data_IF_230893955631
#
_entry.id   IF_230893955631
#
_cell.length_a   1.000
_cell.length_b   1.000
_cell.length_c   1.000
_cell.angle_alpha   90.00
_cell.angle_beta   90.00
_cell.angle_gamma   90.00
#
_symmetry.space_group_name_H-M   'P 1'
#
loop_
_entity.id
_entity.type
_entity.pdbx_description
1 polymer ?
#
# COMPACT_ATOMS: atom_id res chain seq x y z
N UNK A 1 0.12 -33.08 -4.69
CA UNK A 1 0.79 -33.78 -3.49
C UNK A 1 1.41 -32.18 -3.24
N UNK A 2 2.10 -31.78 -4.37
CA UNK A 2 2.58 -30.31 -3.92
C UNK A 2 1.93 -29.32 -4.52
N UNK A 3 0.78 -29.61 -4.73
CA UNK A 3 -0.29 -28.49 -5.35
C UNK A 3 -1.40 -28.17 -4.16
N UNK A 4 -1.49 -29.02 -3.27
CA UNK A 4 -2.77 -28.68 -2.30
C UNK A 4 -1.57 -27.76 -1.05
N UNK A 5 -0.43 -28.52 -0.78
CA UNK A 5 0.21 -27.48 0.03
C UNK A 5 0.56 -25.80 -0.39
N UNK A 6 0.65 -25.75 -1.83
CA UNK A 6 0.86 -23.94 -2.44
C UNK A 6 -0.17 -23.96 -2.19
N UNK A 7 -1.90 -24.29 -2.72
CA UNK A 7 -3.30 -23.72 -2.53
C UNK A 7 -3.47 -23.69 -0.99
N UNK A 8 -3.24 -24.38 -0.40
CA UNK A 8 -3.59 -24.03 1.28
C UNK A 8 -2.52 -22.93 1.71
N UNK A 9 -1.47 -22.87 1.12
CA UNK A 9 -0.83 -21.42 1.75
C UNK A 9 -1.17 -20.23 1.23
N UNK A 10 -1.61 -20.38 0.14
CA UNK A 10 -2.56 -19.27 -0.67
C UNK A 10 -3.55 -18.70 -0.13
N UNK A 11 -4.26 -19.62 0.05
CA UNK A 11 -5.36 -19.42 0.79
C UNK A 11 -5.08 -19.33 2.02
N UNK A 12 -4.36 -19.28 3.00
CA UNK A 12 -3.85 -18.62 4.55
C UNK A 12 -3.74 -17.50 4.55
N UNK A 13 -2.84 -17.14 2.78
CA UNK A 13 -2.23 -15.90 2.87
C UNK A 13 -3.08 -14.58 2.48
N UNK A 14 -4.22 -14.86 1.97
CA UNK A 14 -5.17 -14.25 1.36
C UNK A 14 -5.69 -13.93 2.56
N UNK A 15 -6.09 -14.90 2.93
CA UNK A 15 -7.54 -14.59 4.41
C UNK A 15 -6.43 -13.91 5.60
N UNK A 16 -5.07 -13.72 5.66
CA UNK A 16 -3.94 -12.84 6.41
C UNK A 16 -4.29 -11.99 5.70
N UNK A 17 -4.06 -11.17 4.52
CA UNK A 17 -4.19 -9.73 4.01
C UNK A 17 -5.72 -9.30 4.25
N UNK A 18 -6.42 -10.55 3.95
CA UNK A 18 -8.00 -9.99 4.47
C UNK A 18 -8.23 -9.60 5.90
N UNK A 19 -7.72 -10.27 6.73
CA UNK A 19 -7.43 -9.88 8.11
C UNK A 19 -7.24 -8.78 8.47
N UNK A 20 -6.07 -8.61 7.68
CA UNK A 20 -4.78 -7.46 8.33
C UNK A 20 -5.88 -5.99 7.25
N UNK A 21 -6.08 -6.12 6.35
CA UNK A 21 -6.93 -4.81 5.73
C UNK A 21 -7.89 -4.67 6.53
N UNK A 22 -9.36 -5.45 7.22
CA UNK A 22 -9.97 -4.94 8.00
C UNK A 22 -9.99 -4.84 9.25
N UNK A 23 -9.30 -5.35 9.93
CA UNK A 23 -8.82 -4.91 11.30
C UNK A 23 -7.93 -3.98 11.48
N UNK A 24 -6.71 -3.88 10.92
CA UNK A 24 -5.58 -2.85 11.12
C UNK A 24 -5.60 -1.88 10.36
N UNK A 25 -6.14 -2.30 9.01
CA UNK A 25 -5.94 -1.16 8.04
C UNK A 25 -6.49 0.46 8.16
N UNK A 26 -8.36 -0.13 8.73
CA UNK A 26 -9.02 1.53 9.41
C UNK A 26 -8.57 2.15 10.19
N UNK A 27 -7.64 1.53 10.75
CA UNK A 27 -7.74 2.53 12.39
C UNK A 27 -6.35 3.20 11.94
N UNK A 28 -5.29 3.22 11.31
CA UNK A 28 -3.81 3.79 10.91
C UNK A 28 -4.09 4.75 10.04
N UNK A 29 -4.96 5.64 9.28
CA UNK A 29 -4.97 6.61 8.23
C UNK A 29 -3.99 5.66 7.56
N UNK A 30 -3.54 4.86 6.85
CA UNK A 30 -2.04 4.45 6.27
C UNK A 30 -2.96 4.46 4.90
N UNK A 31 -2.47 4.88 3.98
CA UNK A 31 -2.23 4.91 2.40
C UNK A 31 -1.22 4.46 2.00
N UNK A 32 -1.27 3.49 1.21
CA UNK A 32 -0.21 2.87 -0.01
C UNK A 32 0.22 4.24 -0.46
N UNK A 33 1.58 4.43 -0.31
CA UNK A 33 2.50 5.61 -1.00
C UNK A 33 2.25 5.18 -2.74
N UNK A 34 2.54 4.20 -3.17
CA UNK A 34 2.29 3.56 -4.43
C UNK A 34 0.92 3.83 -5.42
N UNK A 35 -0.15 3.83 -4.06
CA UNK A 35 -1.40 3.90 -4.70
C UNK A 35 -1.33 5.77 -5.00
N UNK A 36 -0.91 6.24 -3.97
CA UNK A 36 -1.40 7.33 -3.68
C UNK A 36 -1.04 7.75 -4.99
N UNK A 37 0.28 7.73 -5.35
CA UNK A 37 1.25 8.56 -6.45
C UNK A 37 0.98 8.00 -7.80
N UNK A 38 0.87 6.73 -7.55
CA UNK A 38 0.23 6.23 -9.57
C UNK A 38 -1.45 6.00 -9.65
N UNK A 39 -2.16 6.29 -8.52
CA UNK A 39 -3.49 5.69 -8.55
C UNK A 39 -3.65 4.82 -9.19
N UNK A 40 -2.96 3.34 -8.62
CA UNK A 40 -2.95 1.93 -8.95
C UNK A 40 -3.50 0.99 -7.53
N UNK A 41 -3.37 -0.24 -8.56
CA UNK A 41 -3.53 -0.46 -7.03
C UNK A 41 -3.00 -0.99 -5.77
N UNK A 42 -2.87 -1.13 -4.67
CA UNK A 42 -2.59 -0.58 -3.41
C UNK A 42 -1.22 -2.26 -2.84
N UNK A 43 -0.42 -1.87 -2.46
CA UNK A 43 0.40 -3.41 -2.51
C UNK A 43 -0.22 -4.41 -1.85
N UNK A 44 -0.83 -4.52 -1.09
CA UNK A 44 -2.24 -5.28 -0.55
C UNK A 44 -2.73 -5.96 -1.49
N UNK A 45 -3.66 -5.68 -2.00
CA UNK A 45 -4.34 -5.53 -3.48
C UNK A 45 -3.43 -6.51 -4.52
N UNK A 46 -2.39 -5.89 -4.64
CA UNK A 46 -1.10 -6.68 -5.57
C UNK A 46 -1.14 -7.81 -5.19
N UNK A 47 -0.61 -8.19 -3.96
CA UNK A 47 -0.06 -9.01 -3.47
C UNK A 47 -1.01 -10.45 -3.16
N UNK A 48 -2.59 -9.53 -2.95
CA UNK A 48 -3.65 -10.76 -3.08
C UNK A 48 -3.93 -11.23 -4.68
N UNK A 49 -3.56 -9.88 -5.84
CA UNK A 49 -3.33 -10.85 -6.82
C UNK A 49 -2.65 -11.76 -7.68
N UNK A 50 -1.61 -11.55 -7.04
CA UNK A 50 -0.55 -12.43 -7.03
C UNK A 50 -0.82 -13.37 -6.48
N UNK A 51 -1.42 -14.00 -5.29
CA UNK A 51 -1.77 -15.12 -4.79
C UNK A 51 -3.15 -15.79 -5.42
N UNK A 52 -3.69 -15.24 -6.20
CA UNK A 52 -4.63 -15.59 -7.17
C UNK A 52 -4.20 -16.39 -8.53
N UNK A 53 -3.21 -15.43 -9.07
CA UNK A 53 -2.84 -15.86 -10.69
C UNK A 53 -1.27 -16.57 -10.42
N UNK A 54 -0.97 -16.77 -9.61
CA UNK A 54 0.69 -17.34 -9.17
C UNK A 54 0.85 -18.32 -8.04
N UNK A 55 1.85 -19.42 -8.58
CA UNK A 55 2.44 -19.94 -7.00
C UNK A 55 2.91 -18.80 -5.75
N UNK A 56 2.33 -19.80 -5.00
CA UNK A 56 3.04 -18.97 -3.85
C UNK A 56 4.71 -18.63 -4.13
N UNK A 57 5.38 -19.41 -4.52
CA UNK A 57 6.80 -19.44 -4.59
C UNK A 57 6.82 -18.08 -5.75
N UNK A 58 6.33 -17.84 -6.46
CA UNK A 58 6.09 -17.31 -7.74
C UNK A 58 5.87 -15.68 -7.17
N UNK A 59 4.91 -15.19 -6.20
CA UNK A 59 4.57 -14.47 -5.26
C UNK A 59 5.34 -14.00 -4.74
N UNK A 60 5.82 -14.93 -3.83
CA UNK A 60 7.10 -14.23 -3.04
C UNK A 60 8.30 -13.47 -3.66
N UNK A 61 8.60 -14.10 -5.09
CA UNK A 61 9.61 -13.57 -5.60
C UNK A 61 9.21 -12.17 -5.90
N UNK A 62 7.79 -12.36 -6.49
CA UNK A 62 7.77 -11.21 -7.67
C UNK A 62 6.93 -10.00 -5.98
N UNK A 63 6.64 -10.33 -4.61
CA UNK A 63 5.80 -9.10 -4.24
C UNK A 63 7.23 -8.01 -3.55
N UNK A 64 8.78 -8.56 -3.54
CA UNK A 64 9.90 -7.84 -2.43
C UNK A 64 9.84 -6.40 -3.90
N UNK A 65 9.51 -6.55 -5.51
CA UNK A 65 10.07 -6.17 -6.38
C UNK A 65 9.00 -5.14 -6.15
N UNK A 66 7.71 -5.53 -5.80
CA UNK A 66 6.32 -3.96 -5.46
C UNK A 66 6.60 -3.21 -4.48
N UNK A 67 6.82 -4.19 -3.48
CA UNK A 67 7.17 -2.79 -2.02
C UNK A 67 8.56 -2.30 -1.93
N UNK A 68 9.51 -2.45 -2.81
CA UNK A 68 10.63 -1.56 -3.59
C UNK A 68 10.07 -0.17 -4.15
N UNK A 69 9.19 -0.42 -5.18
CA UNK A 69 8.48 0.57 -6.27
C UNK A 69 7.63 1.08 -4.75
N UNK A 70 6.86 1.16 -4.10
CA UNK A 70 6.21 2.03 -2.83
C UNK A 70 7.41 2.31 -2.00
N UNK A 71 8.29 1.64 -1.47
CA UNK A 71 9.27 2.57 -0.32
C UNK A 71 10.00 3.91 -1.68
N UNK A 72 9.96 3.75 -2.76
CA UNK A 72 10.26 4.55 -3.95
C UNK A 72 9.56 5.82 -3.44
N UNK A 73 8.17 5.52 -4.29
CA UNK A 73 6.95 6.22 -4.04
C UNK A 73 6.74 6.86 -2.61
N UNK A 74 6.85 6.60 -1.49
CA UNK A 74 6.60 6.95 -0.24
C UNK A 74 7.96 8.20 -0.21
N UNK A 75 9.29 7.66 -0.43
CA UNK A 75 10.34 8.62 -0.35
C UNK A 75 10.15 9.98 -1.59
N UNK A 76 9.37 9.79 -2.94
CA UNK A 76 8.47 10.49 -3.75
C UNK A 76 7.81 11.46 -3.28
N UNK A 77 6.97 11.21 -2.19
CA UNK A 77 5.92 11.96 -1.78
C UNK A 77 6.20 12.42 -0.25
N UNK A 78 7.03 11.79 0.46
CA UNK A 78 8.06 12.85 1.50
C UNK A 78 8.41 13.77 0.91
N UNK A 79 9.27 13.83 -0.33
CA UNK A 79 10.47 15.11 -0.57
C UNK A 79 9.36 16.39 -1.31
N UNK A 80 7.73 16.00 -1.80
CA UNK A 80 6.84 16.53 -2.70
C UNK A 80 6.35 17.19 -1.40
N UNK A 81 6.24 16.43 0.20
CA UNK A 81 5.09 16.92 1.12
C UNK A 81 6.37 18.02 1.95
N UNK A 82 8.04 17.81 2.01
CA UNK A 82 8.58 18.55 2.37
C UNK A 82 8.81 19.99 1.70
N UNK A 83 8.93 19.77 0.66
CA UNK A 83 8.33 21.46 -0.29
C UNK A 83 6.84 22.16 -0.33
N UNK A 84 6.17 21.07 0.50
CA UNK A 84 4.85 22.02 0.61
C UNK A 84 4.39 22.43 1.87
N UNK A 85 5.37 21.98 2.57
CA UNK A 85 5.54 22.42 4.45
C UNK A 85 6.57 23.75 3.81
N UNK A 86 7.33 23.62 2.96
CA UNK A 86 8.54 24.73 3.05
C UNK A 86 7.93 26.07 2.00
N UNK A 87 7.25 25.62 1.21
CA UNK A 87 6.42 26.76 0.46
C UNK A 87 4.96 27.14 0.95
N UNK A 88 5.57 28.17 1.89
CA UNK A 88 4.55 29.05 2.40
C UNK A 88 2.74 29.13 2.18
N UNK A 89 2.19 28.29 3.35
CA UNK A 89 0.85 29.11 3.40
C UNK A 89 0.53 30.16 4.80
N UNK A 90 0.77 31.18 4.65
CA UNK A 90 0.44 32.27 5.72
C UNK A 90 -1.02 31.50 5.69
N UNK A 91 -1.53 31.15 6.73
CA UNK A 91 -2.89 30.82 7.04
C UNK A 91 -3.25 32.82 7.58
N UNK A 92 -4.00 33.36 6.58
CA UNK A 92 -4.33 34.43 7.45
C UNK A 92 -5.71 34.17 8.02
N UNK A 93 -5.48 34.42 9.36
CA UNK A 93 -7.07 34.21 10.00
C UNK A 93 -7.63 35.29 9.39
N UNK A 94 -8.43 35.93 8.44
CA UNK A 94 -9.48 37.08 7.89
C UNK A 94 -10.84 35.55 8.13
N UNK A 95 -11.32 35.34 9.10
CA UNK A 95 -12.75 35.51 9.64
C UNK A 95 -12.78 36.43 10.28
N UNK A 96 -12.93 37.62 9.86
CA UNK A 96 -13.94 38.90 10.23
C UNK A 96 -15.24 39.63 9.25
N UNK A 97 -16.32 38.92 9.55
CA UNK A 97 -17.47 39.39 8.81
C UNK A 97 -17.74 40.54 9.58
N UNK A 98 -18.56 41.68 9.56
CA UNK A 98 -18.54 43.03 10.19
C UNK A 98 -19.79 42.99 11.30
#
# INVERSE_FOLDING_TARGET
MQSDLDWLARQGAIAAIDTYQRALSPHKGFACPHRLLYGRESCSDYARQLLHNQSLLQAAKTLPQRFRLCQQAAQQLQASQYQQSNSGCIVIPCCLPL
#
